data_IF_069239070762
#
_entry.id   IF_069239070762
#
_cell.length_a   1.000
_cell.length_b   1.000
_cell.length_c   1.000
_cell.angle_alpha   90.00
_cell.angle_beta   90.00
_cell.angle_gamma   90.00
#
_symmetry.space_group_name_H-M   'P 1'
#
loop_
_entity.id
_entity.type
_entity.pdbx_description
1 polymer ?
#
# COMPACT_ATOMS: atom_id res chain seq x y z
N UNK A 1 -83.35 29.67 18.84
CA UNK A 1 -82.73 30.48 17.93
C UNK A 1 -81.98 29.83 16.75
N UNK A 2 -82.54 29.99 15.33
CA UNK A 2 -82.17 29.02 14.03
C UNK A 2 -81.13 29.70 13.75
N UNK A 3 -80.74 29.21 12.25
CA UNK A 3 -79.34 28.56 12.15
C UNK A 3 -78.63 28.83 11.85
N UNK A 4 -76.95 28.70 11.33
CA UNK A 4 -76.26 29.06 9.93
C UNK A 4 -75.95 27.70 9.78
N UNK A 5 -76.05 26.76 8.51
CA UNK A 5 -75.19 27.01 7.15
C UNK A 5 -74.00 25.87 7.02
N UNK A 6 -74.33 24.90 6.24
CA UNK A 6 -73.26 24.02 5.25
C UNK A 6 -72.23 24.70 4.20
N UNK A 7 -71.45 24.68 4.25
CA UNK A 7 -71.04 24.93 2.80
C UNK A 7 -69.27 24.22 2.32
N UNK A 8 -69.51 23.22 2.02
CA UNK A 8 -68.77 23.21 0.43
C UNK A 8 -67.86 22.47 0.53
N UNK A 9 -67.06 21.08 0.02
CA UNK A 9 -65.91 20.93 -0.50
C UNK A 9 -65.18 21.75 -1.49
N UNK A 10 -63.89 21.89 -1.34
CA UNK A 10 -62.82 21.76 -2.36
C UNK A 10 -61.70 20.74 -2.70
N UNK A 11 -61.93 19.83 -3.98
CA UNK A 11 -60.73 18.81 -4.29
C UNK A 11 -59.65 19.75 -4.82
N UNK A 12 -58.41 19.97 -4.23
CA UNK A 12 -57.35 20.32 -5.26
C UNK A 12 -56.18 19.18 -5.50
N UNK A 13 -55.76 18.95 -6.81
CA UNK A 13 -54.96 17.95 -7.47
C UNK A 13 -54.07 18.16 -7.47
N UNK A 14 -53.03 17.60 -7.32
CA UNK A 14 -51.32 17.55 -7.76
C UNK A 14 -50.26 18.73 -6.52
N UNK A 15 -49.37 17.87 -6.22
CA UNK A 15 -48.04 17.12 -6.73
C UNK A 15 -47.70 15.82 -6.23
N UNK A 16 -47.25 14.60 -7.26
CA UNK A 16 -47.18 13.74 -6.52
C UNK A 16 -45.61 13.95 -6.60
N UNK A 17 -44.36 13.75 -5.32
CA UNK A 17 -43.01 13.66 -5.46
C UNK A 17 -43.15 12.31 -5.56
N UNK A 18 -42.13 12.22 -6.72
CA UNK A 18 -41.87 11.18 -7.03
C UNK A 18 -40.60 10.80 -6.46
N UNK A 19 -40.31 9.31 -5.12
CA UNK A 19 -39.06 8.78 -4.32
C UNK A 19 -38.33 8.06 -5.42
N UNK A 20 -37.46 8.63 -5.96
CA UNK A 20 -36.17 8.39 -6.24
C UNK A 20 -35.59 7.60 -5.25
N UNK A 21 -35.96 5.96 -5.52
CA UNK A 21 -34.86 5.04 -4.75
C UNK A 21 -33.50 4.85 -5.09
N UNK A 22 -32.43 5.66 -4.36
CA UNK A 22 -31.36 5.69 -4.57
C UNK A 22 -30.78 4.17 -4.55
N UNK A 23 -29.72 4.08 -4.89
CA UNK A 23 -29.27 2.57 -5.66
C UNK A 23 -28.01 1.97 -4.49
N UNK A 24 -29.00 1.94 -2.90
CA UNK A 24 -28.26 1.01 -2.15
C UNK A 24 -27.31 0.02 -1.94
N UNK A 25 -27.47 -1.04 -3.23
CA UNK A 25 -27.26 -1.97 -4.00
C UNK A 25 -25.55 -2.42 -4.52
N UNK A 26 -25.63 -1.09 -5.22
CA UNK A 26 -24.05 -0.98 -5.57
C UNK A 26 -22.74 -0.80 -4.33
N UNK A 27 -23.17 0.02 -3.77
CA UNK A 27 -22.12 -0.24 -2.51
C UNK A 27 -21.64 -1.23 -1.79
N UNK A 28 -22.56 -2.10 -1.48
CA UNK A 28 -22.46 -3.72 -0.72
C UNK A 28 -21.72 -4.35 -2.03
N UNK A 29 -21.74 -4.60 -2.79
CA UNK A 29 -21.45 -5.52 -3.82
C UNK A 29 -19.60 -5.38 -4.21
N UNK A 30 -19.24 -3.88 -4.45
CA UNK A 30 -17.77 -3.37 -4.24
C UNK A 30 -17.02 -3.73 -2.55
N UNK A 31 -17.62 -3.58 -1.51
CA UNK A 31 -17.48 -3.99 -0.25
C UNK A 31 -16.96 -5.14 0.12
N UNK A 32 -18.27 -6.13 -0.47
CA UNK A 32 -18.08 -7.20 -0.72
C UNK A 32 -17.12 -8.18 -0.97
N UNK A 33 -17.26 -7.81 -2.90
CA UNK A 33 -15.66 -8.31 -3.61
C UNK A 33 -14.41 -7.95 -3.40
N UNK A 34 -13.95 -6.68 -2.24
CA UNK A 34 -13.01 -6.27 -0.91
C UNK A 34 -12.73 -7.20 -0.39
N UNK A 35 -13.80 -7.27 0.51
CA UNK A 35 -13.76 -8.07 1.51
C UNK A 35 -13.58 -9.49 1.36
N UNK A 36 -14.18 -10.10 0.24
CA UNK A 36 -14.30 -11.69 0.05
C UNK A 36 -12.61 -12.41 -0.67
N UNK A 37 -12.24 -11.09 -1.32
CA UNK A 37 -10.61 -11.16 -1.43
C UNK A 37 -9.62 -11.36 -0.53
N UNK A 38 -9.76 -9.94 0.82
CA UNK A 38 -9.69 -10.22 1.97
C UNK A 38 -9.87 -11.48 2.55
N UNK A 39 -10.83 -12.22 2.52
CA UNK A 39 -11.47 -13.17 3.42
C UNK A 39 -11.22 -14.85 2.79
N UNK A 40 -10.76 -15.15 1.01
CA UNK A 40 -10.09 -15.76 0.77
C UNK A 40 -8.67 -15.93 1.25
N UNK A 41 -8.05 -14.72 1.22
CA UNK A 41 -6.75 -14.92 1.73
C UNK A 41 -6.80 -15.61 3.59
N UNK A 42 -7.82 -14.94 3.96
CA UNK A 42 -8.12 -15.44 5.85
C UNK A 42 -8.12 -16.69 5.92
N UNK A 43 -8.62 -17.61 4.77
CA UNK A 43 -9.36 -18.63 5.10
C UNK A 43 -8.49 -19.78 4.43
N UNK A 44 -7.53 -19.41 3.95
CA UNK A 44 -6.23 -20.50 2.93
C UNK A 44 -5.57 -20.63 3.98
N UNK A 45 -5.01 -19.69 4.85
CA UNK A 45 -3.75 -19.58 6.07
C UNK A 45 -4.07 -20.43 7.16
N UNK A 46 -4.51 -21.99 7.00
CA UNK A 46 -4.52 -22.88 8.16
C UNK A 46 -3.40 -23.89 8.40
N UNK A 47 -2.71 -23.42 9.01
CA UNK A 47 -1.44 -24.71 10.11
C UNK A 47 -0.28 -25.18 9.15
N UNK A 48 0.39 -24.81 9.96
CA UNK A 48 1.60 -25.67 10.52
C UNK A 48 2.19 -26.25 9.75
N UNK A 49 4.13 -26.14 9.30
CA UNK A 49 5.06 -27.02 9.57
C UNK A 49 6.39 -25.99 9.30
N UNK A 50 6.52 -25.90 10.97
CA UNK A 50 8.00 -25.46 11.65
C UNK A 50 9.54 -26.04 10.54
N UNK A 51 10.22 -25.08 10.36
CA UNK A 51 11.28 -25.45 9.28
C UNK A 51 12.60 -24.22 9.55
N UNK A 52 13.30 -24.42 10.86
CA UNK A 52 14.91 -23.40 10.94
C UNK A 52 15.46 -23.77 10.22
N UNK A 53 15.74 -22.62 9.35
CA UNK A 53 17.00 -22.24 8.42
C UNK A 53 17.60 -21.47 8.63
N UNK A 54 18.80 -21.45 9.23
CA UNK A 54 20.19 -20.18 9.91
C UNK A 54 20.46 -19.46 8.65
N UNK A 55 20.27 -17.80 8.65
CA UNK A 55 21.12 -17.11 8.41
C UNK A 55 21.65 -16.01 9.12
N UNK A 56 22.93 -15.58 8.81
CA UNK A 56 23.73 -14.83 9.76
C UNK A 56 24.01 -13.48 8.62
N UNK A 57 24.22 -12.44 9.46
CA UNK A 57 23.24 -11.66 8.99
C UNK A 57 23.54 -9.54 8.72
N UNK A 58 22.74 -9.49 7.79
CA UNK A 58 23.30 -7.78 7.81
C UNK A 58 22.98 -7.14 9.13
N UNK A 59 23.68 -6.78 9.91
CA UNK A 59 23.64 -6.17 10.79
C UNK A 59 22.00 -5.74 12.20
N UNK A 60 22.39 -7.22 12.37
CA UNK A 60 21.43 -7.47 13.53
C UNK A 60 21.81 -6.98 14.80
N UNK A 61 20.93 -6.05 15.27
CA UNK A 61 21.09 -5.18 16.50
C UNK A 61 21.46 -6.31 17.66
N UNK A 62 22.42 -6.47 17.70
CA UNK A 62 23.30 -6.88 18.95
C UNK A 62 22.11 -6.80 20.19
N UNK A 63 21.54 -7.14 21.17
CA UNK A 63 20.91 -7.12 22.60
C UNK A 63 21.30 -7.89 23.67
N UNK A 64 21.26 -7.36 24.50
CA UNK A 64 21.88 -8.45 25.34
C UNK A 64 20.98 -9.74 25.96
N UNK A 65 21.38 -10.81 26.71
CA UNK A 65 20.86 -12.00 26.57
C UNK A 65 19.09 -11.65 27.09
N UNK A 66 18.74 -10.56 27.88
CA UNK A 66 17.70 -10.80 28.16
C UNK A 66 16.45 -10.55 27.02
N UNK A 67 17.32 -9.99 26.06
CA UNK A 67 15.34 -9.23 25.27
C UNK A 67 15.50 -10.61 24.66
N UNK A 68 16.18 -11.59 24.54
CA UNK A 68 15.47 -13.07 23.67
C UNK A 68 14.67 -13.70 24.52
N UNK A 69 14.50 -13.34 25.78
CA UNK A 69 13.21 -14.29 26.66
C UNK A 69 12.41 -14.72 26.01
N UNK A 70 11.44 -14.18 24.58
CA UNK A 70 10.27 -14.42 24.62
C UNK A 70 10.62 -13.55 23.09
N UNK A 71 9.55 -14.33 21.38
CA UNK A 71 9.12 -13.59 20.12
C UNK A 71 8.56 -12.06 20.67
N UNK A 72 8.26 -11.78 21.53
CA UNK A 72 7.18 -10.36 21.65
C UNK A 72 8.34 -9.80 22.21
N UNK A 73 8.46 -10.06 23.57
CA UNK A 73 10.05 -8.84 23.88
C UNK A 73 10.93 -8.53 22.57
N UNK A 74 11.68 -9.63 22.41
CA UNK A 74 12.24 -9.38 21.60
C UNK A 74 11.88 -8.20 19.90
N UNK A 75 10.63 -8.57 19.62
CA UNK A 75 9.87 -7.64 19.07
C UNK A 75 9.71 -6.21 19.17
N UNK A 76 9.49 -5.77 20.96
CA UNK A 76 9.43 -4.78 21.81
C UNK A 76 10.72 -4.44 21.30
N UNK A 77 11.70 -4.51 21.91
CA UNK A 77 12.91 -3.75 22.13
C UNK A 77 14.09 -3.33 20.83
N UNK A 78 13.28 -4.69 19.50
CA UNK A 78 13.37 -4.33 18.52
C UNK A 78 12.84 -3.03 17.74
N UNK A 79 11.37 -2.79 18.23
CA UNK A 79 10.70 -1.68 17.65
C UNK A 79 11.18 -0.11 18.23
N UNK A 80 11.21 -0.44 20.06
CA UNK A 80 12.04 0.70 20.81
C UNK A 80 13.16 0.99 20.23
N UNK A 81 14.20 0.37 19.93
CA UNK A 81 15.32 0.68 19.23
C UNK A 81 15.39 1.30 17.58
N UNK A 82 14.64 1.00 17.08
CA UNK A 82 14.08 1.24 15.24
C UNK A 82 13.42 2.98 15.26
N UNK A 83 12.55 2.61 16.64
CA UNK A 83 11.49 3.83 16.62
C UNK A 83 11.38 4.65 17.93
N UNK A 84 12.77 4.98 18.54
CA UNK A 84 12.72 5.89 19.52
C UNK A 84 12.07 7.21 19.61
N UNK A 85 12.03 8.12 18.74
CA UNK A 85 11.74 9.24 18.53
C UNK A 85 9.85 9.29 18.32
N UNK A 86 9.21 7.70 18.12
CA UNK A 86 7.92 7.79 18.28
C UNK A 86 7.56 7.29 19.61
N UNK A 87 8.14 6.47 19.97
CA UNK A 87 8.15 5.98 21.84
C UNK A 87 8.26 6.83 22.66
N UNK A 88 8.88 7.86 21.95
CA UNK A 88 9.19 9.07 23.07
C UNK A 88 8.03 10.36 23.19
N UNK A 89 7.43 9.81 22.48
CA UNK A 89 5.39 10.68 22.43
C UNK A 89 4.61 10.04 23.31
N UNK A 90 4.86 8.51 23.47
CA UNK A 90 3.89 7.40 23.93
C UNK A 90 4.25 7.47 25.54
N UNK A 91 2.91 7.43 25.82
CA UNK A 91 2.81 6.96 27.56
C UNK A 91 3.48 5.43 27.95
N UNK A 92 4.25 5.10 28.81
CA UNK A 92 3.57 3.69 29.61
C UNK A 92 3.26 3.98 30.86
N UNK A 93 1.93 2.82 30.89
CA UNK A 93 1.06 2.87 32.18
C UNK A 93 1.71 1.54 32.67
N UNK A 94 3.12 1.40 33.12
CA UNK A 94 3.30 0.30 33.67
C UNK A 94 3.57 0.63 35.15
N UNK A 95 3.49 1.98 35.51
CA UNK A 95 3.45 2.77 36.53
C UNK A 95 4.40 2.61 37.28
N UNK A 96 5.82 2.65 36.50
CA UNK A 96 7.38 2.87 36.89
C UNK A 96 7.37 4.24 36.49
N UNK A 97 6.93 5.10 36.05
CA UNK A 97 7.13 6.67 35.63
C UNK A 97 7.49 7.73 36.63
N UNK A 98 6.66 7.28 38.07
CA UNK A 98 6.69 8.63 39.28
C UNK A 98 8.25 7.99 39.81
N UNK A 99 8.87 6.76 39.65
CA UNK A 99 10.32 6.46 40.74
C UNK A 99 10.75 5.85 39.99
N UNK A 100 11.17 5.59 38.45
CA UNK A 100 12.38 4.64 38.21
C UNK A 100 12.89 5.78 36.93
N UNK A 101 12.04 6.94 36.85
CA UNK A 101 12.56 7.66 35.98
C UNK A 101 12.05 7.89 34.62
N UNK A 102 11.73 6.99 34.47
CA UNK A 102 10.58 6.89 32.82
C UNK A 102 10.04 8.09 32.68
N UNK A 103 10.26 8.76 30.92
CA UNK A 103 9.02 10.08 30.66
C UNK A 103 8.38 9.74 29.71
N UNK A 104 8.64 8.87 29.02
CA UNK A 104 7.52 8.13 27.88
C UNK A 104 7.99 6.63 28.07
N UNK A 105 7.20 5.65 26.79
CA UNK A 105 7.69 4.66 26.50
C UNK A 105 8.58 4.04 25.65
N UNK A 106 9.50 4.74 25.27
CA UNK A 106 11.12 4.59 25.40
C UNK A 106 11.79 3.97 26.16
N UNK A 107 11.38 5.31 27.21
CA UNK A 107 12.63 4.93 28.28
C UNK A 107 12.76 3.81 29.61
N UNK A 108 10.91 2.81 28.82
CA UNK A 108 11.45 1.28 29.58
C UNK A 108 11.98 0.56 28.90
N UNK A 109 12.62 0.86 27.79
CA UNK A 109 13.65 -0.65 26.85
C UNK A 109 14.75 0.22 26.77
N UNK A 110 14.96 1.49 26.80
CA UNK A 110 16.31 2.20 26.25
C UNK A 110 16.64 3.89 27.06
N UNK A 111 17.90 3.87 27.59
CA UNK A 111 17.95 4.80 28.51
C UNK A 111 18.49 5.55 27.12
N UNK A 112 18.96 7.03 27.61
CA UNK A 112 19.44 8.27 26.63
C UNK A 112 20.73 7.84 26.19
N UNK A 113 21.91 6.95 27.34
CA UNK A 113 22.93 6.96 26.55
C UNK A 113 22.75 5.44 25.67
N UNK A 114 21.49 4.83 25.40
CA UNK A 114 21.65 3.50 24.39
C UNK A 114 21.55 2.50 24.68
N UNK A 115 22.18 2.25 26.36
CA UNK A 115 21.84 1.68 27.23
C UNK A 115 20.55 0.75 26.94
N UNK A 116 20.08 -0.83 27.22
CA UNK A 116 19.11 -1.66 27.19
C UNK A 116 18.66 -1.58 28.67
N UNK A 117 17.39 -1.36 28.86
CA UNK A 117 16.80 -1.67 30.74
C UNK A 117 16.38 -2.98 30.31
N UNK A 118 16.61 -3.94 31.23
CA UNK A 118 16.56 -5.12 31.85
C UNK A 118 15.21 -5.55 31.69
N UNK A 119 14.38 -4.39 32.53
CA UNK A 119 12.71 -4.34 33.28
C UNK A 119 11.75 -4.75 32.19
N UNK A 120 11.79 -4.06 31.13
CA UNK A 120 10.91 -4.32 30.14
C UNK A 120 11.08 -5.64 29.20
N UNK A 121 11.99 -6.97 29.51
CA UNK A 121 12.20 -7.87 29.38
C UNK A 121 10.78 -8.72 30.21
N UNK A 122 10.10 -8.28 30.98
CA UNK A 122 9.58 -9.10 32.19
C UNK A 122 8.33 -8.59 32.39
N UNK A 123 8.02 -7.36 31.90
CA UNK A 123 7.03 -5.91 32.11
C UNK A 123 6.33 -6.00 30.74
N UNK A 124 4.83 -7.33 30.65
CA UNK A 124 4.05 -7.30 30.30
C UNK A 124 2.88 -6.00 29.86
N UNK A 125 3.14 -5.12 30.40
CA UNK A 125 2.47 -3.74 30.21
C UNK A 125 3.49 -2.75 29.26
N UNK A 126 4.81 -3.09 29.09
CA UNK A 126 5.72 -2.19 28.36
C UNK A 126 5.75 -2.64 26.89
N UNK A 127 5.68 -4.50 26.99
CA UNK A 127 5.82 -4.85 25.46
C UNK A 127 4.80 -4.54 25.05
N UNK A 128 3.58 -4.78 25.76
CA UNK A 128 1.67 -4.80 25.03
C UNK A 128 1.73 -3.34 24.55
N UNK A 129 2.35 -2.62 25.28
CA UNK A 129 2.20 -0.89 24.64
C UNK A 129 2.93 -1.09 23.68
N UNK A 130 4.15 -0.76 23.83
CA UNK A 130 5.44 -1.21 22.32
C UNK A 130 4.49 -1.89 21.13
N UNK A 131 3.95 -3.19 21.33
CA UNK A 131 3.45 -3.63 20.19
C UNK A 131 2.20 -3.22 19.57
N UNK A 132 1.14 -2.52 20.07
CA UNK A 132 0.06 -1.87 20.18
C UNK A 132 -0.10 -0.89 19.25
N UNK A 133 1.09 0.00 20.13
CA UNK A 133 1.83 1.36 18.67
C UNK A 133 2.36 1.14 17.70
N UNK A 134 3.36 -0.06 18.00
CA UNK A 134 3.48 -0.24 16.04
C UNK A 134 2.40 -0.91 15.05
N UNK A 135 1.11 -1.74 16.13
CA UNK A 135 0.00 -2.76 15.34
C UNK A 135 -0.49 -1.06 15.11
N UNK A 136 -0.89 -0.11 15.47
CA UNK A 136 -1.80 0.83 15.71
C UNK A 136 -1.13 1.71 14.33
N UNK A 137 0.16 1.94 14.40
CA UNK A 137 0.28 2.91 13.25
C UNK A 137 0.87 2.02 11.83
N UNK A 138 0.99 1.05 12.47
CA UNK A 138 0.89 -0.28 10.78
C UNK A 138 -0.51 -0.09 10.43
N UNK A 139 -1.27 -0.03 11.58
CA UNK A 139 -2.85 -0.11 10.88
C UNK A 139 -3.35 1.25 10.36
N UNK A 140 -2.47 2.12 9.75
CA UNK A 140 -2.44 4.06 9.13
C UNK A 140 -2.86 5.12 10.58
N UNK A 141 -2.97 4.62 12.01
CA UNK A 141 -3.51 5.51 12.80
C UNK A 141 -2.29 6.51 12.53
N UNK A 142 -2.47 7.73 13.44
CA UNK A 142 -1.43 8.79 13.49
C UNK A 142 -1.04 8.54 15.05
N UNK A 143 0.39 9.08 15.39
CA UNK A 143 0.60 8.64 16.70
C UNK A 143 -0.49 9.28 17.40
N UNK A 144 -0.68 11.07 17.27
CA UNK A 144 -1.96 10.90 18.32
C UNK A 144 -3.16 10.27 18.55
N UNK A 145 -3.98 9.58 17.28
CA UNK A 145 -4.73 8.74 17.61
C UNK A 145 -4.33 7.31 18.00
N UNK A 146 -3.19 6.82 18.01
CA UNK A 146 -2.18 6.32 18.59
C UNK A 146 -1.92 6.32 20.13
N UNK A 147 -1.90 7.55 20.39
CA UNK A 147 -2.11 7.89 21.83
C UNK A 147 -3.01 7.98 22.25
N UNK A 148 -3.87 8.12 21.79
CA UNK A 148 -5.47 8.61 22.23
C UNK A 148 -5.88 7.11 22.53
N UNK A 149 -5.91 6.00 21.77
CA UNK A 149 -6.52 4.63 21.84
C UNK A 149 -5.73 3.68 23.08
N UNK A 150 -4.62 3.86 23.23
CA UNK A 150 -3.60 3.57 24.15
C UNK A 150 -3.73 4.59 25.31
N UNK A 151 -4.15 5.70 26.01
CA UNK A 151 -5.26 6.46 26.61
C UNK A 151 -6.19 6.19 27.41
N UNK A 152 -7.19 5.65 26.24
CA UNK A 152 -8.55 4.68 26.50
C UNK A 152 -8.17 3.94 26.98
N UNK A 153 -7.08 2.57 26.43
CA UNK A 153 -7.71 1.49 27.11
C UNK A 153 -6.70 1.53 28.19
N UNK A 154 -5.48 2.06 28.50
CA UNK A 154 -4.79 1.62 29.90
C UNK A 154 -5.16 2.59 30.51
N UNK A 155 -5.96 4.03 30.68
CA UNK A 155 -6.64 4.41 31.95
C UNK A 155 -7.77 3.56 32.26
N UNK A 156 -8.50 2.89 31.30
CA UNK A 156 -9.75 2.11 31.88
C UNK A 156 -8.83 0.69 32.17
N UNK A 157 -7.52 0.77 32.50
CA UNK A 157 -7.33 -0.99 32.82
C UNK A 157 -6.29 -0.08 34.73
N UNK A 158 -6.20 0.96 34.52
CA UNK A 158 -5.36 1.26 35.26
C UNK A 158 -5.71 3.24 35.80
N UNK A 159 -7.05 2.92 36.11
CA UNK A 159 -7.19 4.12 36.80
C UNK A 159 -6.60 5.13 38.04
N UNK A 160 -5.85 6.48 37.22
CA UNK A 160 -5.33 7.07 38.63
C UNK A 160 -3.63 6.70 38.13
N UNK A 161 -3.34 6.45 36.85
CA UNK A 161 -1.53 6.17 36.76
C UNK A 161 -1.53 7.15 35.88
N UNK A 162 -0.90 8.35 36.40
CA UNK A 162 -0.45 9.60 35.84
C UNK A 162 0.50 9.36 34.74
N UNK A 163 0.75 9.98 33.63
CA UNK A 163 2.17 9.91 32.80
C UNK A 163 2.44 10.88 32.73
N UNK A 164 3.87 11.23 32.74
CA UNK A 164 4.71 12.17 32.54
C UNK A 164 4.83 12.28 31.27
N UNK A 165 4.08 11.98 29.85
CA UNK A 165 4.62 12.24 28.90
C UNK A 165 3.58 12.93 28.37
N UNK A 166 3.99 14.22 28.01
CA UNK A 166 3.26 15.65 27.47
C UNK A 166 2.70 14.86 25.72
N UNK A 167 1.42 15.77 25.99
CA UNK A 167 1.25 15.52 24.76
C UNK A 167 1.45 15.48 23.47
N UNK A 168 1.18 14.14 21.94
CA UNK A 168 2.09 14.29 21.07
C UNK A 168 1.95 15.97 20.31
N UNK A 169 3.02 16.06 20.21
CA UNK A 169 3.59 17.09 19.22
C UNK A 169 4.24 17.80 17.81
N UNK A 170 3.60 18.50 17.25
CA UNK A 170 4.64 17.54 15.57
C UNK A 170 5.75 18.76 15.68
N UNK A 171 6.21 19.64 16.78
CA UNK A 171 7.22 19.87 16.77
C UNK A 171 8.45 19.52 17.71
N UNK A 172 7.88 17.93 18.10
CA UNK A 172 8.77 17.46 19.08
C UNK A 172 10.35 17.32 18.67
N UNK A 173 11.53 17.17 19.28
CA UNK A 173 12.57 16.87 18.70
C UNK A 173 13.05 15.69 19.98
N UNK A 174 13.20 14.77 19.15
CA UNK A 174 13.39 13.43 19.80
C UNK A 174 15.13 13.75 20.75
N UNK A 175 14.96 13.00 21.78
CA UNK A 175 16.24 13.09 22.62
C UNK A 175 17.20 11.91 22.06
N UNK A 176 16.36 10.55 21.97
CA UNK A 176 17.38 10.18 21.13
C UNK A 176 16.50 9.74 19.52
N UNK A 177 17.51 10.12 18.43
CA UNK A 177 17.63 10.07 17.28
C UNK A 177 18.06 9.09 16.71
N UNK A 178 16.86 7.93 15.31
CA UNK A 178 17.42 6.76 15.11
C UNK A 178 18.88 6.72 14.86
N UNK A 179 19.91 6.25 15.36
CA UNK A 179 21.27 5.38 14.90
C UNK A 179 21.19 5.57 13.50
N UNK A 180 21.84 6.82 12.99
CA UNK A 180 21.95 7.06 11.43
C UNK A 180 23.04 6.42 10.83
N UNK A 181 22.52 5.24 10.66
CA UNK A 181 23.18 4.92 8.89
C UNK A 181 21.51 5.06 8.08
N UNK A 182 21.29 6.26 7.53
CA UNK A 182 20.71 6.82 6.50
C UNK A 182 19.74 7.72 6.74
N UNK A 183 19.35 9.20 7.57
CA UNK A 183 18.34 9.95 7.21
C UNK A 183 18.97 10.97 7.27
N UNK A 184 18.88 12.32 6.57
CA UNK A 184 19.15 13.81 6.29
C UNK A 184 18.35 14.75 7.27
N UNK A 185 18.57 15.32 7.95
CA UNK A 185 18.25 16.48 9.00
C UNK A 185 17.11 16.97 8.13
N UNK A 186 16.01 17.99 9.02
CA UNK A 186 15.03 18.14 7.98
C UNK A 186 15.96 19.47 8.23
N UNK A 187 15.64 20.36 7.24
CA UNK A 187 15.34 21.86 6.69
C UNK A 187 14.29 22.33 6.36
N UNK A 188 13.73 23.27 7.13
CA UNK A 188 12.78 23.98 7.40
C UNK A 188 11.53 24.17 5.94
N UNK A 189 10.29 23.66 5.73
CA UNK A 189 9.78 23.70 4.43
C UNK A 189 9.62 25.21 4.39
N UNK A 190 9.39 25.85 3.29
CA UNK A 190 9.10 27.02 2.52
C UNK A 190 7.23 27.11 2.28
N UNK A 191 6.99 28.11 2.80
CA UNK A 191 5.33 27.76 2.83
C UNK A 191 5.20 28.34 1.30
N UNK A 192 4.16 27.51 0.44
CA UNK A 192 3.91 27.82 -1.16
C UNK A 192 4.85 27.58 -1.84
N UNK A 193 4.75 25.67 -2.53
CA UNK A 193 5.07 25.64 -3.93
C UNK A 193 4.34 25.93 -5.24
N UNK A 194 5.09 26.98 -5.97
CA UNK A 194 4.23 27.25 -7.16
C UNK A 194 4.38 26.10 -8.04
N UNK A 195 3.53 25.19 -8.71
CA UNK A 195 3.82 24.19 -9.02
C UNK A 195 3.79 23.86 -10.72
N UNK A 196 3.43 25.20 -11.18
CA UNK A 196 3.33 26.07 -12.72
C UNK A 196 4.60 25.91 -13.54
N UNK A 197 5.80 25.14 -12.71
CA UNK A 197 7.15 25.77 -13.37
C UNK A 197 7.79 23.95 -13.84
N UNK A 198 6.53 22.96 -13.20
CA UNK A 198 7.18 21.45 -13.41
C UNK A 198 6.63 21.27 -14.62
N UNK A 199 7.29 21.01 -15.90
CA UNK A 199 7.21 20.44 -16.71
C UNK A 199 7.98 18.68 -16.54
N UNK A 200 7.20 17.89 -16.61
CA UNK A 200 7.33 16.40 -16.53
C UNK A 200 7.55 15.63 -17.55
N UNK A 201 8.43 14.92 -18.02
CA UNK A 201 8.38 13.74 -18.93
C UNK A 201 7.58 13.13 -19.45
N UNK A 202 7.15 13.04 -20.91
CA UNK A 202 5.79 13.00 -21.71
C UNK A 202 5.46 11.29 -21.13
N UNK A 203 4.37 11.61 -20.66
CA UNK A 203 3.53 10.33 -20.41
C UNK A 203 3.23 9.56 -19.74
N UNK A 204 2.87 9.22 -18.53
CA UNK A 204 3.33 7.69 -17.50
C UNK A 204 2.01 6.94 -18.43
N UNK A 205 2.79 6.13 -19.02
CA UNK A 205 2.37 4.59 -20.10
C UNK A 205 2.66 3.40 -20.03
N UNK A 206 3.57 3.42 -19.74
CA UNK A 206 4.10 1.67 -19.09
C UNK A 206 4.04 1.34 -17.64
N UNK A 207 4.33 0.07 -17.13
CA UNK A 207 4.66 -0.29 -16.27
C UNK A 207 6.00 0.16 -15.87
N UNK A 208 6.88 0.29 -16.17
CA UNK A 208 8.47 0.70 -16.52
C UNK A 208 8.54 2.05 -16.20
N UNK A 209 7.27 3.18 -16.37
CA UNK A 209 7.53 4.46 -15.96
C UNK A 209 7.11 4.83 -14.63
N UNK A 210 5.98 3.61 -13.90
CA UNK A 210 5.71 3.34 -12.68
C UNK A 210 7.11 2.64 -11.82
N UNK A 211 7.75 2.03 -12.17
CA UNK A 211 8.68 1.23 -11.20
C UNK A 211 9.64 2.30 -11.69
N UNK A 212 10.54 3.34 -12.20
CA UNK A 212 11.21 4.45 -11.99
C UNK A 212 10.48 5.48 -11.75
N UNK A 213 9.28 5.16 -10.95
CA UNK A 213 8.87 6.42 -9.90
C UNK A 213 8.84 5.80 -9.01
N UNK A 214 9.13 4.98 -8.33
CA UNK A 214 8.96 3.80 -7.29
C UNK A 214 10.12 3.51 -6.66
N UNK A 215 10.08 3.43 -5.47
CA UNK A 215 11.43 3.35 -4.67
C UNK A 215 11.79 1.74 -4.60
N UNK A 216 13.01 1.52 -4.31
CA UNK A 216 13.26 -0.13 -4.47
C UNK A 216 12.08 -0.95 -3.46
N UNK A 217 12.31 -2.32 -3.28
CA UNK A 217 11.43 -2.40 -2.44
C UNK A 217 9.96 -3.11 -2.97
N UNK A 218 9.47 -2.83 -3.94
CA UNK A 218 8.17 -2.82 -4.50
C UNK A 218 8.14 -4.67 -4.97
N UNK A 219 7.49 -5.83 -4.16
CA UNK A 219 7.25 -7.68 -4.31
C UNK A 219 6.15 -6.85 -5.83
N UNK A 220 5.51 -6.62 -5.83
CA UNK A 220 4.49 -6.97 -6.76
C UNK A 220 4.10 -5.27 -7.58
N UNK A 221 3.61 -5.10 -8.73
CA UNK A 221 3.47 -3.70 -9.54
C UNK A 221 2.73 -4.05 -10.95
N UNK A 222 1.40 -3.24 -11.05
CA UNK A 222 0.63 -3.49 -11.78
C UNK A 222 0.60 -2.31 -13.22
N UNK A 223 -0.07 -2.05 -13.78
CA UNK A 223 0.19 -0.55 -14.74
C UNK A 223 -1.38 -1.24 -15.73
N UNK A 224 -2.05 -0.79 -16.08
CA UNK A 224 -3.52 -0.28 -16.66
C UNK A 224 -3.48 1.25 -17.25
N UNK A 225 -3.55 0.02 -18.72
CA UNK A 225 -3.67 1.65 -20.05
C UNK A 225 -5.09 1.79 -21.05
N UNK A 226 -6.05 2.24 -19.92
CA UNK A 226 -7.23 2.62 -20.20
C UNK A 226 -7.90 2.42 -21.20
N UNK A 227 -7.13 3.36 -22.27
CA UNK A 227 -7.25 3.44 -23.59
C UNK A 227 -7.27 2.82 -24.62
N UNK A 228 -6.22 1.92 -24.01
CA UNK A 228 -6.18 0.81 -24.90
C UNK A 228 -7.43 -0.12 -24.71
N UNK A 229 -7.76 -0.41 -23.64
CA UNK A 229 -8.45 -1.74 -23.19
C UNK A 229 -10.12 -0.38 -23.79
N UNK A 230 -10.29 0.60 -23.61
CA UNK A 230 -11.44 0.73 -24.21
C UNK A 230 -11.92 0.27 -25.33
N UNK A 231 -13.51 -0.23 -25.19
CA UNK A 231 -13.96 -0.50 -26.64
C UNK A 231 -13.56 -2.08 -26.79
N UNK A 232 -12.98 -2.74 -25.92
CA UNK A 232 -12.43 -4.26 -25.61
C UNK A 232 -12.97 -4.88 -24.59
N UNK A 233 -13.03 -6.40 -24.89
CA UNK A 233 -13.42 -7.25 -23.83
C UNK A 233 -13.02 -7.35 -22.89
N UNK A 234 -11.31 -6.57 -22.47
CA UNK A 234 -11.13 -6.35 -21.43
C UNK A 234 -11.44 -5.15 -20.32
N UNK A 235 -12.10 -4.54 -21.08
CA UNK A 235 -13.22 -2.95 -20.46
C UNK A 235 -13.10 -3.47 -19.25
N UNK A 236 -14.39 -4.08 -18.87
CA UNK A 236 -15.38 -4.43 -17.98
C UNK A 236 -14.28 -5.09 -16.72
N UNK A 237 -13.50 -6.06 -17.26
CA UNK A 237 -13.09 -7.06 -16.19
C UNK A 237 -12.07 -6.10 -15.83
N UNK A 238 -11.04 -5.39 -16.58
CA UNK A 238 -9.79 -4.75 -15.42
C UNK A 238 -10.19 -2.99 -15.51
N UNK A 239 -10.93 -2.91 -15.78
CA UNK A 239 -11.37 -1.67 -15.64
C UNK A 239 -12.55 -1.04 -14.34
N UNK A 240 -13.78 -2.41 -14.26
CA UNK A 240 -14.85 -2.06 -13.67
C UNK A 240 -15.59 -1.04 -13.40
N UNK A 241 -15.52 -0.01 -14.04
CA UNK A 241 -16.47 1.59 -13.52
C UNK A 241 -15.41 2.76 -13.27
N UNK A 242 -13.60 2.55 -13.07
CA UNK A 242 -12.88 3.34 -13.18
C UNK A 242 -12.36 4.31 -14.23
N UNK A 243 -13.45 4.39 -15.35
CA UNK A 243 -13.26 5.35 -16.60
C UNK A 243 -14.50 5.95 -17.22
N UNK A 244 -14.89 5.81 -16.14
CA UNK A 244 -16.52 6.85 -15.95
C UNK A 244 -16.55 8.02 -15.45
N UNK A 245 -17.02 9.16 -15.72
CA UNK A 245 -16.35 10.59 -14.94
C UNK A 245 -16.92 10.89 -13.73
N UNK A 246 -17.45 9.60 -13.01
CA UNK A 246 -18.35 9.59 -11.53
C UNK A 246 -17.27 8.62 -10.49
N UNK A 247 -16.15 8.46 -11.48
CA UNK A 247 -15.06 7.44 -10.47
C UNK A 247 -14.49 8.63 -9.32
N UNK A 248 -13.57 7.62 -8.79
CA UNK A 248 -13.01 8.32 -7.45
C UNK A 248 -12.43 9.76 -7.53
N UNK A 249 -11.86 10.02 -8.85
CA UNK A 249 -11.79 11.55 -8.80
C UNK A 249 -12.43 12.36 -9.44
N UNK A 250 -14.09 11.77 -9.81
CA UNK A 250 -15.07 12.62 -10.58
C UNK A 250 -14.25 13.05 -12.31
N UNK A 251 -13.19 12.10 -12.63
CA UNK A 251 -12.60 12.41 -13.61
C UNK A 251 -12.52 10.63 -14.16
N UNK A 252 -12.23 10.57 -15.55
CA UNK A 252 -12.35 9.61 -16.28
C UNK A 252 -10.58 9.24 -16.06
N UNK A 253 -9.89 8.19 -15.84
CA UNK A 253 -8.72 7.32 -15.46
C UNK A 253 -8.28 7.18 -16.55
N UNK A 254 -6.96 7.62 -17.30
CA UNK A 254 -6.11 7.30 -18.43
C UNK A 254 -5.16 6.31 -18.83
N UNK A 255 -5.21 6.31 -17.10
CA UNK A 255 -3.53 5.62 -17.00
C UNK A 255 -3.19 5.12 -15.74
N UNK A 256 -3.47 4.18 -15.14
CA UNK A 256 -3.13 3.42 -13.38
C UNK A 256 -1.75 2.38 -13.38
N UNK A 257 -1.83 3.17 -12.08
CA UNK A 257 -0.37 1.80 -11.82
C UNK A 257 -0.76 1.81 -9.78
N UNK A 258 0.07 0.66 -9.82
CA UNK A 258 -0.13 0.27 -8.22
C UNK A 258 1.23 -0.22 -7.92
N UNK A 259 2.11 -0.42 -6.35
CA UNK A 259 3.26 -1.16 -6.54
C UNK A 259 2.85 -1.13 -5.32
N UNK A 260 3.23 -2.57 -4.35
CA UNK A 260 2.98 -3.01 -3.24
C UNK A 260 4.69 -3.42 -2.57
N UNK A 261 4.75 -2.53 -1.79
CA UNK A 261 5.67 -3.51 -0.89
C UNK A 261 5.37 -4.03 0.46
N UNK A 262 4.29 -4.42 0.62
CA UNK A 262 3.90 -4.70 1.75
C UNK A 262 2.74 -5.05 1.59
N UNK A 263 1.28 -6.31 2.50
CA UNK A 263 -0.41 -6.13 2.12
C UNK A 263 -0.86 -4.70 2.76
N UNK A 264 0.08 -3.98 3.35
CA UNK A 264 -0.44 -3.09 4.25
C UNK A 264 0.58 -1.53 3.41
N UNK A 265 1.41 -1.51 2.45
CA UNK A 265 1.93 -0.56 1.71
C UNK A 265 2.29 -0.33 0.70
N UNK A 266 1.76 0.91 -0.08
CA UNK A 266 1.29 0.56 -1.81
C UNK A 266 1.42 2.04 -1.98
N UNK A 267 1.60 2.30 -3.07
CA UNK A 267 1.53 3.66 -4.01
C UNK A 267 1.04 3.69 -5.27
N UNK A 268 -0.16 4.39 -5.48
CA UNK A 268 -1.03 4.45 -6.31
C UNK A 268 -0.31 5.76 -7.43
N UNK A 269 -0.26 5.62 -8.81
CA UNK A 269 0.05 6.36 -9.62
C UNK A 269 -1.32 6.70 -10.87
N UNK A 270 -2.02 8.20 -11.59
CA UNK A 270 -3.08 7.83 -12.13
C UNK A 270 -2.87 8.99 -12.84
N UNK A 271 -2.96 8.81 -14.30
CA UNK A 271 -3.17 9.86 -14.99
C UNK A 271 -4.91 10.05 -15.74
N UNK A 272 -4.71 11.33 -15.56
CA UNK A 272 -6.34 11.60 -16.09
C UNK A 272 -6.45 12.42 -16.95
N UNK A 273 -5.19 12.68 -17.56
CA UNK A 273 -5.09 13.53 -18.56
C UNK A 273 -5.22 14.71 -17.79
N UNK A 274 -4.68 16.19 -18.23
CA UNK A 274 -4.54 17.66 -17.76
C UNK A 274 -5.70 18.57 -18.81
N UNK A 275 -6.21 18.72 -17.84
CA UNK A 275 -7.34 20.04 -17.69
C UNK A 275 -6.74 21.72 -17.00
N UNK A 276 -6.32 22.29 -17.21
CA UNK A 276 -6.41 23.56 -16.72
C UNK A 276 -6.76 24.35 -16.35
N UNK A 277 -7.97 23.55 -16.35
CA UNK A 277 -9.10 24.76 -16.25
C UNK A 277 -10.00 24.15 -15.02
N UNK A 278 -9.88 22.57 -14.54
CA UNK A 278 -10.54 21.88 -13.97
C UNK A 278 -10.05 21.02 -12.79
N UNK A 279 -8.74 21.14 -12.81
CA UNK A 279 -7.67 20.09 -12.23
C UNK A 279 -7.16 20.77 -11.05
N UNK A 280 -7.12 21.70 -10.68
CA UNK A 280 -7.02 22.42 -9.03
C UNK A 280 -7.87 22.47 -8.13
N UNK A 281 -9.05 21.69 -8.59
CA UNK A 281 -10.05 21.17 -7.32
C UNK A 281 -10.22 20.13 -6.83
N UNK A 282 -9.34 18.96 -7.94
CA UNK A 282 -9.78 17.40 -7.92
C UNK A 282 -9.37 17.16 -6.01
N UNK A 283 -9.90 16.49 -5.59
CA UNK A 283 -9.94 15.77 -4.58
C UNK A 283 -10.33 14.65 -3.93
N UNK A 284 -9.60 13.58 -3.82
CA UNK A 284 -9.42 12.25 -3.56
C UNK A 284 -9.71 12.35 -2.06
N UNK A 285 -10.79 11.38 -1.70
CA UNK A 285 -11.28 11.20 -0.48
C UNK A 285 -10.13 10.48 -0.09
N UNK A 286 -9.08 11.09 0.80
CA UNK A 286 -7.63 10.62 1.57
C UNK A 286 -8.26 10.04 2.99
N UNK A 287 -7.61 8.99 3.32
CA UNK A 287 -7.62 8.67 4.59
C UNK A 287 -6.60 8.54 5.54
N UNK A 288 -6.43 8.73 6.68
CA UNK A 288 -5.57 9.20 7.48
C UNK A 288 -4.43 8.56 7.45
N UNK A 289 -3.24 9.11 7.35
CA UNK A 289 -1.52 8.31 6.62
C UNK A 289 -1.46 8.12 5.49
N UNK A 290 -2.46 8.64 4.63
CA UNK A 290 -2.47 8.94 3.20
C UNK A 290 -2.59 10.17 2.32
N UNK A 291 -1.83 10.29 1.34
CA UNK A 291 -1.65 11.61 0.96
C UNK A 291 -1.93 11.18 -0.63
N UNK A 292 -3.00 12.50 -1.34
CA UNK A 292 -3.39 12.78 -2.57
C UNK A 292 -2.78 14.15 -3.35
N UNK A 293 -1.58 13.72 -4.58
CA UNK A 293 -1.00 14.81 -4.36
C UNK A 293 -1.41 15.17 -5.58
N UNK A 294 -1.98 15.73 -6.33
CA UNK A 294 -2.19 16.04 -7.57
C UNK A 294 -1.31 16.76 -8.52
N UNK A 295 -0.17 16.11 -9.01
CA UNK A 295 0.75 16.56 -9.68
C UNK A 295 0.29 16.69 -11.16
N UNK A 296 1.01 17.21 -12.33
CA UNK A 296 0.23 17.40 -13.54
C UNK A 296 -0.55 16.33 -14.36
N UNK A 297 0.70 15.49 -14.08
CA UNK A 297 1.16 13.94 -14.45
C UNK A 297 1.76 12.85 -13.80
N UNK A 298 1.68 12.26 -12.74
CA UNK A 298 0.55 11.44 -12.52
C UNK A 298 0.22 12.28 -11.33
N UNK A 299 -0.92 11.62 -11.19
CA UNK A 299 -1.36 11.96 -9.40
C UNK A 299 -0.99 11.04 -8.74
N UNK A 300 -0.51 11.04 -7.81
CA UNK A 300 -0.03 10.37 -6.73
C UNK A 300 -0.99 10.13 -5.73
N UNK A 301 -1.58 9.16 -5.36
CA UNK A 301 -1.77 8.87 -3.82
C UNK A 301 -1.53 7.61 -3.36
N UNK A 302 -1.27 7.46 -1.57
CA UNK A 302 -0.50 6.52 -1.32
C UNK A 302 -0.18 6.73 -0.09
N UNK A 303 0.31 5.69 0.93
CA UNK A 303 1.08 6.31 2.10
C UNK A 303 2.12 7.57 1.82
N UNK A 304 2.04 8.52 3.49
CA UNK A 304 3.00 9.60 3.19
C UNK A 304 4.31 9.26 2.54
N UNK A 305 4.76 8.19 3.47
CA UNK A 305 6.20 8.13 2.81
C UNK A 305 6.56 7.57 1.33
N UNK A 306 5.68 7.03 0.35
CA UNK A 306 5.54 6.54 -0.46
C UNK A 306 5.22 7.76 -1.46
N UNK A 307 4.26 8.19 -1.05
CA UNK A 307 3.87 9.73 -2.01
C UNK A 307 5.20 11.02 -1.70
N UNK A 308 6.03 10.87 -0.60
CA UNK A 308 7.29 11.74 -0.75
C UNK A 308 8.28 11.24 -1.53
N UNK A 309 8.48 10.11 -1.72
CA UNK A 309 9.82 9.39 -2.27
C UNK A 309 9.46 9.67 -4.01
N UNK A 310 8.04 9.38 -4.27
CA UNK A 310 7.48 9.91 -5.70
C UNK A 310 8.44 11.34 -5.92
N UNK A 311 7.75 11.97 -5.12
CA UNK A 311 8.22 13.69 -5.55
C UNK A 311 9.80 13.68 -5.13
N UNK A 312 10.29 13.13 -4.72
CA UNK A 312 11.69 13.15 -4.16
C UNK A 312 12.53 12.65 -6.01
N UNK A 313 11.79 11.31 -6.72
CA UNK A 313 12.01 10.72 -7.97
C UNK A 313 11.53 11.87 -8.75
N UNK A 314 10.74 12.47 -8.91
CA UNK A 314 10.34 13.43 -9.48
C UNK A 314 11.10 14.71 -9.88
N UNK A 315 11.45 15.02 -8.90
CA UNK A 315 12.23 16.62 -8.33
C UNK A 315 14.11 16.06 -9.27
N UNK A 316 14.36 14.49 -8.83
CA UNK A 316 15.68 14.21 -8.97
C UNK A 316 15.66 12.73 -9.51
N UNK A 317 15.53 12.04 -10.32
CA UNK A 317 15.10 11.04 -10.51
C UNK A 317 16.79 10.12 -10.11
N UNK A 318 17.37 10.77 -10.06
CA UNK A 318 18.99 9.48 -9.25
C UNK A 318 19.19 10.07 -7.65
N UNK A 319 17.65 10.66 -7.18
CA UNK A 319 18.01 11.00 -5.18
C UNK A 319 18.22 9.45 -5.18
N UNK A 320 17.41 8.07 -5.88
CA UNK A 320 17.26 6.91 -4.87
C UNK A 320 16.91 5.65 -5.57
N UNK A 321 17.51 4.48 -5.45
CA UNK A 321 17.26 3.30 -6.56
C UNK A 321 15.85 2.95 -6.22
N UNK A 322 15.49 2.56 -7.88
CA UNK A 322 14.09 2.46 -7.75
C UNK A 322 13.58 0.77 -8.54
N UNK A 323 12.61 0.50 -8.03
CA UNK A 323 12.15 -1.03 -8.34
C UNK A 323 12.30 -1.15 -9.60
N UNK A 324 12.08 -0.48 -10.70
CA UNK A 324 12.65 -1.20 -12.17
C UNK A 324 13.59 -1.41 -12.09
N UNK A 325 15.00 -1.48 -11.43
CA UNK A 325 16.35 -2.34 -11.29
C UNK A 325 16.12 -3.56 -11.28
N UNK A 326 15.27 -4.46 -10.41
CA UNK A 326 14.67 -5.24 -9.94
C UNK A 326 14.27 -6.24 -10.97
N UNK A 327 13.14 -5.14 -12.19
CA UNK A 327 12.25 -5.91 -12.55
C UNK A 327 12.59 -6.29 -14.26
N UNK A 328 14.28 -4.99 -14.63
CA UNK A 328 14.48 -4.58 -15.78
C UNK A 328 14.83 -5.80 -16.98
N UNK A 329 15.13 -7.04 -16.04
CA UNK A 329 16.18 -8.04 -16.66
C UNK A 329 14.21 -9.05 -17.71
N UNK A 330 13.42 -8.81 -16.94
CA UNK A 330 11.94 -9.69 -17.63
C UNK A 330 11.57 -8.64 -18.76
N UNK A 331 11.57 -7.07 -18.08
CA UNK A 331 11.03 -6.08 -19.09
C UNK A 331 12.00 -5.51 -20.32
N UNK A 332 13.26 -5.98 -20.34
CA UNK A 332 13.94 -5.67 -21.63
C UNK A 332 13.45 -7.19 -22.31
N UNK A 333 13.23 -8.03 -22.06
CA UNK A 333 12.96 -9.63 -22.70
C UNK A 333 11.27 -9.62 -23.32
N UNK A 334 10.64 -8.43 -23.04
CA UNK A 334 9.05 -7.94 -23.11
C UNK A 334 8.56 -7.22 -24.05
N UNK A 335 7.42 -7.14 -24.59
CA UNK A 335 7.28 -5.16 -25.33
C UNK A 335 6.55 -4.70 -24.29
N UNK A 336 6.70 -4.47 -23.22
CA UNK A 336 6.02 -3.93 -22.07
C UNK A 336 5.33 -2.48 -22.48
N UNK A 337 5.77 -1.94 -23.56
CA UNK A 337 5.64 -0.66 -23.69
C UNK A 337 4.27 -0.41 -24.42
N UNK A 338 3.69 -1.41 -24.77
CA UNK A 338 2.55 -1.74 -25.77
C UNK A 338 1.72 -2.68 -24.54
N UNK A 339 1.17 -3.18 -23.61
CA UNK A 339 1.11 -3.54 -23.09
C UNK A 339 -0.46 -2.46 -22.23
N UNK A 340 -1.50 -3.19 -22.58
CA UNK A 340 -2.48 -2.61 -22.16
C UNK A 340 -2.53 -2.72 -20.45
N UNK A 341 -2.66 -4.30 -20.21
CA UNK A 341 -2.21 -4.27 -18.31
C UNK A 341 -0.74 -5.26 -18.53
N UNK A 342 -0.20 -4.76 -17.87
CA UNK A 342 1.11 -5.57 -17.40
C UNK A 342 1.24 -5.56 -15.84
N UNK A 343 1.81 -6.77 -14.99
CA UNK A 343 1.91 -7.05 -13.79
C UNK A 343 3.22 -7.61 -13.70
N UNK A 344 3.97 -7.20 -12.59
CA UNK A 344 5.46 -8.05 -12.19
C UNK A 344 5.00 -8.35 -10.90
N UNK A 345 5.92 -9.26 -10.29
CA UNK A 345 6.19 -9.69 -8.53
C UNK A 345 6.35 -10.98 -8.25
N UNK A 346 7.57 -10.29 -7.36
CA UNK A 346 8.70 -11.48 -6.79
C UNK A 346 8.17 -12.76 -6.36
N UNK A 347 6.65 -13.00 -6.31
CA UNK A 347 6.90 -14.17 -5.91
C UNK A 347 7.58 -15.74 -6.38
N UNK A 348 7.91 -16.48 -5.70
CA UNK A 348 9.06 -17.23 -6.34
C UNK A 348 8.54 -18.45 -6.53
N UNK A 349 8.92 -19.01 -7.65
CA UNK A 349 8.27 -20.08 -7.93
C UNK A 349 9.60 -21.11 -7.71
N UNK A 350 9.30 -22.46 -7.90
CA UNK A 350 10.60 -23.22 -7.61
C UNK A 350 11.82 -23.10 -9.00
N UNK A 351 11.50 -22.33 -10.01
CA UNK A 351 12.51 -22.06 -11.03
C UNK A 351 12.45 -20.81 -11.48
N UNK A 352 12.17 -20.08 -10.46
CA UNK A 352 12.10 -18.57 -11.05
C UNK A 352 11.10 -17.74 -10.05
N UNK A 353 12.04 -16.87 -9.64
CA UNK A 353 12.60 -15.67 -8.31
C UNK A 353 11.63 -14.28 -9.28
N UNK A 354 11.27 -13.76 -10.36
CA UNK A 354 10.77 -12.71 -10.80
C UNK A 354 9.85 -13.19 -12.14
N UNK A 355 8.34 -12.59 -11.86
CA UNK A 355 7.75 -12.79 -12.68
C UNK A 355 6.81 -12.08 -13.14
N UNK A 356 6.61 -11.71 -14.56
CA UNK A 356 5.89 -10.64 -15.31
C UNK A 356 4.94 -11.46 -16.39
N UNK A 357 3.80 -10.59 -16.37
CA UNK A 357 2.46 -11.11 -17.75
C UNK A 357 2.18 -9.57 -17.97
N UNK A 358 1.71 -9.51 -19.27
CA UNK A 358 1.07 -8.97 -19.45
C UNK A 358 0.08 -8.92 -20.86
N UNK A 359 -1.28 -8.20 -21.18
CA UNK A 359 -2.20 -8.77 -22.21
C UNK A 359 -2.25 -7.04 -22.89
N UNK A 360 -1.99 -7.63 -24.33
CA UNK A 360 -2.15 -6.80 -25.39
C UNK A 360 -3.15 -6.96 -26.02
N UNK A 361 -3.88 -6.18 -26.56
CA UNK A 361 -5.07 -5.98 -27.80
C UNK A 361 -4.32 -6.16 -29.32
N UNK A 362 -4.54 -7.26 -29.70
CA UNK A 362 -4.02 -7.31 -31.03
C UNK A 362 -5.30 -7.85 -32.10
N UNK A 363 -5.53 -6.91 -33.23
CA UNK A 363 -5.87 -7.45 -34.06
C UNK A 363 -7.71 -8.02 -34.00
N UNK A 364 -8.15 -7.37 -32.85
CA UNK A 364 -9.48 -7.90 -32.25
C UNK A 364 -9.38 -8.77 -31.50
N UNK A 365 -8.21 -9.51 -31.11
CA UNK A 365 -7.67 -10.27 -29.99
C UNK A 365 -6.97 -10.06 -28.64
N UNK A 366 -6.93 -10.89 -28.12
CA UNK A 366 -5.61 -10.36 -27.01
C UNK A 366 -4.38 -11.28 -26.99
N UNK A 367 -3.33 -10.70 -26.93
CA UNK A 367 -1.78 -11.43 -26.86
C UNK A 367 -1.49 -11.31 -25.11
N UNK A 368 -1.71 -12.53 -24.54
CA UNK A 368 -0.69 -12.81 -23.16
C UNK A 368 0.52 -13.10 -23.21
N UNK A 369 1.36 -12.44 -22.70
CA UNK A 369 2.90 -12.49 -22.15
C UNK A 369 3.31 -13.37 -21.06
N UNK A 370 3.64 -14.12 -20.38
CA UNK A 370 3.88 -14.61 -19.82
C UNK A 370 6.07 -14.28 -19.69
N UNK A 371 6.23 -13.98 -18.36
CA UNK A 371 7.75 -14.07 -18.31
C UNK A 371 8.43 -14.50 -16.72
N UNK A 372 9.45 -15.09 -17.12
CA UNK A 372 9.80 -15.80 -15.86
C UNK A 372 11.23 -15.86 -16.12
N UNK A 373 12.20 -14.81 -15.26
CA UNK A 373 13.55 -15.04 -14.68
C UNK A 373 13.81 -16.27 -14.07
N UNK A 374 14.66 -17.30 -14.93
CA UNK A 374 15.34 -18.38 -14.33
C UNK A 374 15.86 -18.47 -13.13
N UNK A 375 15.63 -19.00 -12.22
CA UNK A 375 16.72 -19.67 -11.16
C UNK A 375 17.41 -20.91 -11.40
N UNK A 376 16.88 -22.00 -11.52
CA UNK A 376 16.51 -23.55 -12.06
C UNK A 376 15.80 -23.95 -13.36
N UNK A 377 16.96 -24.12 -14.55
CA UNK A 377 16.35 -24.57 -15.50
C UNK A 377 15.74 -26.27 -15.56
N UNK A 378 16.08 -26.89 -14.71
CA UNK A 378 15.89 -28.07 -14.20
C UNK A 378 14.23 -28.62 -13.60
N UNK A 379 13.51 -27.15 -12.96
CA UNK A 379 12.65 -27.02 -12.18
C UNK A 379 11.75 -26.30 -13.28
N UNK A 380 11.91 -26.01 -14.34
CA UNK A 380 10.58 -25.94 -15.78
C UNK A 380 9.80 -26.69 -16.08
N UNK A 381 8.42 -26.87 -15.62
CA UNK A 381 7.33 -27.39 -15.73
C UNK A 381 7.14 -28.06 -16.66
N UNK A 382 7.24 -28.90 -17.54
CA UNK A 382 6.90 -29.83 -18.36
C UNK A 382 6.01 -29.47 -19.30
N UNK A 383 4.85 -29.16 -18.31
CA UNK A 383 3.52 -28.88 -19.06
C UNK A 383 3.53 -27.30 -19.68
N UNK A 384 4.43 -26.94 -20.00
CA UNK A 384 4.66 -25.58 -20.44
C UNK A 384 5.20 -25.78 -21.98
N UNK A 385 5.49 -27.14 -22.33
CA UNK A 385 5.82 -27.43 -23.88
C UNK A 385 4.82 -26.96 -24.45
N UNK A 386 3.60 -27.43 -24.18
CA UNK A 386 2.70 -27.38 -24.68
C UNK A 386 2.01 -26.09 -25.28
N UNK A 387 2.51 -24.58 -24.69
CA UNK A 387 2.87 -22.99 -24.98
C UNK A 387 3.80 -22.66 -25.98
N UNK A 388 4.67 -23.67 -26.59
CA UNK A 388 5.62 -23.62 -26.91
C UNK A 388 6.74 -22.44 -26.53
N UNK A 389 7.16 -22.34 -25.65
CA UNK A 389 8.24 -21.39 -24.54
C UNK A 389 9.60 -21.27 -25.18
N UNK A 390 10.00 -19.60 -25.45
CA UNK A 390 10.76 -19.19 -25.50
C UNK A 390 11.86 -18.90 -24.73
N UNK A 391 13.45 -19.45 -24.63
CA UNK A 391 14.57 -18.95 -23.52
C UNK A 391 14.92 -17.82 -23.86
N UNK A 392 15.66 -16.70 -23.52
CA UNK A 392 16.68 -15.96 -23.86
C UNK A 392 17.37 -15.26 -23.18
N UNK A 393 18.67 -15.84 -22.82
CA UNK A 393 19.33 -16.05 -21.81
C UNK A 393 18.90 -16.57 -20.25
N UNK A 394 18.69 -16.05 -19.24
CA UNK A 394 17.84 -16.30 -18.15
C UNK A 394 16.50 -16.04 -18.13
N UNK A 395 15.70 -15.68 -19.20
CA UNK A 395 14.05 -15.45 -19.32
C UNK A 395 13.60 -16.38 -20.66
N UNK A 396 12.61 -17.18 -19.74
CA UNK A 396 11.67 -17.79 -20.27
C UNK A 396 10.27 -17.07 -20.28
N UNK A 397 9.97 -17.65 -21.76
CA UNK A 397 8.85 -16.39 -22.36
C UNK A 397 7.60 -17.07 -23.14
N UNK A 398 6.31 -16.90 -22.38
CA UNK A 398 5.34 -17.49 -22.92
C UNK A 398 4.42 -17.05 -23.58
N UNK A 399 3.70 -17.03 -24.66
CA UNK A 399 3.06 -15.98 -25.68
C UNK A 399 2.22 -16.98 -26.45
N UNK A 400 0.44 -16.94 -26.07
CA UNK A 400 -0.75 -17.08 -26.48
C UNK A 400 -1.79 -16.25 -27.09
N UNK A 401 -2.46 -15.97 -27.94
CA UNK A 401 -2.84 -14.97 -28.83
C UNK A 401 -4.44 -15.88 -28.67
N UNK A 402 -5.48 -14.82 -28.40
CA UNK A 402 -6.93 -15.92 -28.17
C UNK A 402 -7.88 -15.04 -27.89
N UNK A 403 -9.21 -15.10 -27.99
CA UNK A 403 -10.01 -14.57 -27.53
C UNK A 403 -9.66 -14.26 -25.63
N UNK A 404 -10.13 -13.43 -24.99
CA UNK A 404 -9.88 -12.89 -23.22
C UNK A 404 -10.55 -14.31 -22.68
N UNK A 405 -11.42 -15.12 -22.78
CA UNK A 405 -11.90 -16.11 -22.16
C UNK A 405 -10.61 -17.42 -22.19
N UNK A 406 -10.29 -17.19 -23.64
CA UNK A 406 -9.05 -18.58 -23.77
C UNK A 406 -7.63 -18.15 -23.26
N UNK A 407 -7.39 -16.91 -23.27
CA UNK A 407 -6.37 -16.59 -22.70
C UNK A 407 -6.17 -16.33 -21.70
N UNK A 408 -7.37 -15.95 -21.10
CA UNK A 408 -7.57 -16.08 -19.26
C UNK A 408 -7.28 -17.36 -18.76
N UNK A 409 -7.98 -18.25 -19.03
CA UNK A 409 -7.76 -20.09 -19.35
C UNK A 409 -6.02 -20.26 -19.07
N UNK A 410 -5.50 -20.09 -20.62
CA UNK A 410 -4.67 -20.69 -20.82
C UNK A 410 -2.76 -19.49 -19.65
N UNK A 411 -3.63 -18.51 -18.92
CA UNK A 411 -2.61 -17.90 -17.62
C UNK A 411 -3.14 -18.73 -16.51
N UNK A 412 -4.47 -18.94 -15.98
CA UNK A 412 -4.58 -19.86 -15.25
C UNK A 412 -4.01 -20.87 -15.16
N UNK A 413 -4.02 -21.78 -16.15
CA UNK A 413 -3.18 -22.73 -16.46
C UNK A 413 -1.39 -22.58 -16.02
N UNK A 414 -0.97 -21.58 -16.66
CA UNK A 414 0.23 -21.45 -16.99
C UNK A 414 0.82 -20.85 -15.20
N UNK A 415 0.07 -20.46 -14.25
CA UNK A 415 0.14 -19.94 -13.10
C UNK A 415 0.14 -21.31 -11.97
N UNK A 416 -1.11 -22.16 -12.65
CA UNK A 416 -1.54 -23.06 -11.64
C UNK A 416 0.18 -24.44 -11.88
N UNK A 417 0.59 -24.41 -13.35
CA UNK A 417 1.87 -25.35 -13.37
C UNK A 417 3.06 -24.75 -12.71
N UNK A 418 2.93 -23.62 -12.69
CA UNK A 418 4.20 -22.62 -12.56
C UNK A 418 4.09 -23.05 -10.71
N UNK A 419 3.85 -23.12 -10.07
CA UNK A 419 3.01 -23.44 -8.47
C UNK A 419 3.97 -25.08 -7.94
N UNK A 420 3.66 -25.87 -8.93
CA UNK A 420 4.18 -27.06 -8.59
C UNK A 420 5.46 -27.74 -8.86
#
# INVERSE_FOLDING_TARGET
MKPEKKGKTVKTKGEKIQKKKGTNTLIIVVVAVIILAGVAYALFSGTTSSSTSTQTPGNAIKFPSFVYTNPLTLKAYTYATEHPDLLEQIPCYCGCGGHSGHRFLRDCFIHDDWTYDEHASFCDVCVGEAIKVQNYLASGKTLRETRDLIDQEYNSKYPGQNTNTLPVRDNYVPILSPNAAGIPTVAQTPSGLNLSEYNLPSNFNSLADGLKLTPAGANRAYFINTKMLAGTEMEAEYVGGSVEPDAFYGKKIIGMYSADFSPTSWIELHDLGYDSTKDVTLKAHAEQGMENIIYTRPLIYGHIQNVDNVLNLIKDPESMTTSYSTYKPLLDAVDYQNAAYALVQTEPYKFSDINYMSLTPVSGKIELVKAFHLTDNKSIPSAFNKYNPQINGNILIIKETGDLKTVQADNDNIDAEARI
#
